data_IF_036694773952
#
_entry.id   IF_036694773952
#
_cell.length_a   1.000
_cell.length_b   1.000
_cell.length_c   1.000
_cell.angle_alpha   90.00
_cell.angle_beta   90.00
_cell.angle_gamma   90.00
#
_symmetry.space_group_name_H-M   'P 1'
#
loop_
_entity.id
_entity.type
_entity.pdbx_description
1 polymer ?
#
# COMPACT_ATOMS: atom_id res chain seq x y z
N UNK A 1 1.08 -3.86 -15.11
CA UNK A 1 1.85 -5.22 -13.89
C UNK A 1 2.98 -4.22 -14.17
N UNK A 2 3.34 -4.79 -12.23
CA UNK A 2 4.52 -4.42 -11.72
C UNK A 2 6.35 -5.03 -12.51
N UNK A 3 5.73 -6.20 -12.90
CA UNK A 3 7.32 -6.79 -13.82
C UNK A 3 7.71 -5.63 -14.85
N UNK A 4 6.31 -5.02 -15.62
CA UNK A 4 7.04 -4.21 -16.66
C UNK A 4 8.30 -2.60 -16.14
N UNK A 5 8.15 -2.27 -14.64
CA UNK A 5 9.11 -1.90 -14.20
C UNK A 5 10.67 -1.89 -13.86
N UNK A 6 10.53 -3.25 -14.47
CA UNK A 6 12.20 -4.39 -13.74
C UNK A 6 13.00 -4.20 -15.35
N UNK A 7 14.25 -3.69 -14.86
CA UNK A 7 15.02 -3.70 -16.43
C UNK A 7 15.97 -4.69 -16.18
N UNK A 8 16.41 -4.82 -15.00
CA UNK A 8 17.93 -5.83 -14.71
C UNK A 8 17.34 -6.56 -13.47
N UNK A 9 17.89 -8.15 -13.40
CA UNK A 9 17.54 -9.01 -11.72
C UNK A 9 18.59 -9.92 -11.84
N UNK A 10 19.61 -10.08 -10.52
CA UNK A 10 20.23 -10.88 -10.55
C UNK A 10 19.96 -11.15 -8.92
N UNK A 11 20.58 -12.43 -8.97
CA UNK A 11 20.79 -13.16 -6.99
C UNK A 11 22.08 -12.45 -7.06
N UNK A 12 22.28 -11.96 -5.73
CA UNK A 12 23.55 -11.26 -4.99
C UNK A 12 24.21 -12.11 -3.77
N UNK A 13 23.32 -13.22 -3.47
CA UNK A 13 23.34 -13.97 -2.20
C UNK A 13 22.32 -14.73 -1.87
N UNK A 14 22.94 -16.22 -1.95
CA UNK A 14 22.12 -17.43 -1.22
C UNK A 14 21.11 -17.73 -2.22
N UNK A 15 21.72 -18.25 -3.55
CA UNK A 15 21.26 -18.92 -4.49
C UNK A 15 20.38 -20.20 -4.31
N UNK A 16 20.58 -20.65 -3.10
CA UNK A 16 20.20 -21.93 -2.94
C UNK A 16 19.05 -21.80 -2.29
N UNK A 17 18.78 -20.72 -1.85
CA UNK A 17 17.44 -20.52 -1.23
C UNK A 17 15.75 -20.23 -2.52
N UNK A 18 16.51 -20.21 -3.91
CA UNK A 18 15.96 -20.30 -4.93
C UNK A 18 14.95 -18.82 -5.11
N UNK A 19 13.57 -18.62 -4.88
CA UNK A 19 12.58 -17.58 -4.47
C UNK A 19 13.06 -16.18 -3.80
N UNK A 20 13.44 -17.23 -3.06
CA UNK A 20 13.83 -16.24 -1.42
C UNK A 20 15.12 -15.66 -1.45
N UNK A 21 15.89 -15.82 -2.19
CA UNK A 21 17.54 -15.41 -2.41
C UNK A 21 17.64 -13.84 -2.31
N UNK A 22 18.81 -13.08 -1.96
CA UNK A 22 19.13 -12.09 -2.16
C UNK A 22 19.20 -11.56 -3.56
N UNK A 23 18.18 -10.82 -4.34
CA UNK A 23 18.06 -10.08 -5.40
C UNK A 23 17.93 -8.67 -5.70
N UNK A 24 19.24 -8.32 -6.48
CA UNK A 24 19.50 -6.75 -6.69
C UNK A 24 18.26 -6.57 -8.32
N UNK A 25 17.51 -5.56 -8.42
CA UNK A 25 16.93 -4.89 -9.33
C UNK A 25 17.34 -3.43 -9.72
N UNK A 26 17.66 -3.76 -10.90
CA UNK A 26 17.55 -1.64 -11.70
C UNK A 26 16.19 -1.71 -12.20
N UNK A 27 15.49 -0.82 -11.51
CA UNK A 27 14.02 -0.67 -11.99
C UNK A 27 13.79 1.09 -12.41
N UNK A 28 12.60 0.94 -12.84
CA UNK A 28 12.25 2.68 -13.99
C UNK A 28 10.88 2.28 -13.61
N UNK A 29 10.26 3.27 -13.59
CA UNK A 29 8.93 3.89 -12.97
C UNK A 29 8.22 3.03 -12.53
N UNK A 30 8.39 2.65 -11.44
CA UNK A 30 7.27 1.55 -10.33
C UNK A 30 6.50 2.55 -9.35
N UNK A 31 5.54 2.31 -9.90
CA UNK A 31 4.39 3.04 -8.88
C UNK A 31 4.49 2.56 -7.49
N UNK A 32 4.66 3.65 -6.37
CA UNK A 32 4.64 2.92 -5.08
C UNK A 32 3.69 4.44 -4.95
N UNK A 33 3.43 4.64 -3.64
CA UNK A 33 3.22 5.23 -2.60
C UNK A 33 3.30 5.39 -1.25
N UNK A 34 3.31 6.46 -0.40
CA UNK A 34 4.02 6.82 0.72
C UNK A 34 3.19 6.00 1.50
N UNK A 35 3.90 5.22 2.79
CA UNK A 35 2.85 4.28 3.69
C UNK A 35 3.31 5.37 4.85
N UNK A 36 4.83 5.97 5.30
CA UNK A 36 5.23 6.26 6.21
C UNK A 36 6.07 7.30 5.83
N UNK A 37 6.27 8.43 6.59
CA UNK A 37 7.28 9.50 6.08
C UNK A 37 8.11 9.77 7.13
N UNK A 38 9.11 10.49 6.91
CA UNK A 38 10.16 10.76 7.60
C UNK A 38 10.14 11.33 9.11
N UNK A 39 9.18 12.02 8.88
CA UNK A 39 8.46 12.64 10.53
C UNK A 39 7.73 11.12 11.23
N UNK A 40 7.21 10.66 10.59
CA UNK A 40 6.71 8.84 11.10
C UNK A 40 5.07 8.99 11.18
N UNK A 41 4.64 9.95 10.26
CA UNK A 41 3.45 9.96 10.34
C UNK A 41 3.01 8.99 9.22
N UNK A 42 1.80 7.96 9.62
CA UNK A 42 1.98 6.52 8.69
C UNK A 42 0.32 6.76 8.32
N UNK A 43 0.02 6.63 7.32
CA UNK A 43 -1.22 6.09 6.51
C UNK A 43 -1.74 5.66 7.66
N UNK A 44 -1.84 4.43 8.12
CA UNK A 44 -2.32 3.56 8.92
C UNK A 44 -2.98 4.20 10.49
N UNK A 45 -2.63 5.28 11.00
CA UNK A 45 -2.81 5.66 11.32
C UNK A 45 -4.04 6.94 11.14
N UNK A 46 -3.75 8.05 10.04
CA UNK A 46 -4.13 8.80 9.90
C UNK A 46 -5.79 8.69 8.50
N UNK A 47 -5.42 7.49 7.83
CA UNK A 47 -6.43 7.29 7.09
C UNK A 47 -8.15 6.59 7.80
N UNK A 48 -8.12 5.85 8.90
CA UNK A 48 -8.92 5.78 9.18
C UNK A 48 -9.79 6.66 9.97
N UNK A 49 -9.05 7.91 10.79
CA UNK A 49 -9.82 9.44 11.15
C UNK A 49 -10.52 10.10 10.10
N UNK A 50 -9.34 10.22 8.97
CA UNK A 50 -10.05 10.95 7.85
C UNK A 50 -11.51 9.94 7.05
N UNK A 51 -11.52 9.01 7.08
CA UNK A 51 -12.52 8.31 6.29
C UNK A 51 -13.27 8.05 7.51
N UNK A 52 -13.46 8.08 8.93
CA UNK A 52 -14.35 7.97 9.82
C UNK A 52 -15.33 9.94 9.31
N UNK A 53 -14.39 10.64 9.80
CA UNK A 53 -14.86 11.90 9.60
C UNK A 53 -15.50 12.23 8.00
N UNK A 54 -15.38 11.54 7.21
CA UNK A 54 -16.11 11.50 5.66
C UNK A 54 -17.68 10.38 5.86
N UNK A 55 -17.24 9.55 5.65
CA UNK A 55 -18.76 8.67 6.47
C UNK A 55 -19.35 9.12 7.05
N UNK A 56 -19.20 9.70 8.04
CA UNK A 56 -19.96 10.52 8.94
C UNK A 56 -21.05 11.52 8.55
N UNK A 57 -20.47 12.22 7.26
CA UNK A 57 -21.34 13.02 6.81
C UNK A 57 -22.53 12.53 6.20
N UNK A 58 -22.18 11.46 6.04
CA UNK A 58 -23.18 10.54 4.59
C UNK A 58 -24.99 10.43 5.26
N UNK A 59 -25.95 11.38 5.05
CA UNK A 59 -27.10 11.14 5.66
C UNK A 59 -27.41 9.32 5.66
N UNK A 60 -27.53 8.95 7.10
CA UNK A 60 -28.29 7.71 6.68
C UNK A 60 -30.18 7.18 6.85
N UNK A 61 -30.83 7.44 6.04
CA UNK A 61 -31.76 6.80 5.83
C UNK A 61 -32.42 6.13 6.98
N UNK A 62 -32.69 6.27 8.22
CA UNK A 62 -33.59 5.63 8.96
C UNK A 62 -34.81 5.20 8.49
N UNK A 63 -35.27 3.77 7.96
CA UNK A 63 -36.62 3.67 7.88
C UNK A 63 -36.86 3.41 9.49
N UNK A 64 -38.38 4.15 9.54
CA UNK A 64 -38.92 3.90 10.32
C UNK A 64 -40.05 2.91 10.86
N UNK A 65 -39.94 2.14 11.77
CA UNK A 65 -40.46 1.07 11.88
C UNK A 65 -42.06 1.00 11.72
N UNK A 66 -42.91 0.82 10.67
CA UNK A 66 -44.23 0.91 10.61
C UNK A 66 -44.47 0.26 11.56
N UNK A 67 -45.77 0.92 12.15
CA UNK A 67 -46.31 0.76 13.67
C UNK A 67 -47.54 -0.57 12.72
#
# INVERSE_FOLDING_TARGET
MVSKAIRKAHIVAFADLGMEAIHEFVIEDMPVTVAVDTQGESIHLIAPKIWQQKIGKIPVLVESPQT
#
